data_IF_241581985691
#
_entry.id   IF_241581985691
#
_cell.length_a   1.000
_cell.length_b   1.000
_cell.length_c   1.000
_cell.angle_alpha   90.00
_cell.angle_beta   90.00
_cell.angle_gamma   90.00
#
_symmetry.space_group_name_H-M   'P 1'
#
loop_
_entity.id
_entity.type
_entity.pdbx_description
1 polymer ?
#
# COMPACT_ATOMS: atom_id res chain seq x y z
N UNK A 1 -10.81 -30.29 24.01
CA UNK A 1 -11.93 -30.74 22.90
C UNK A 1 -12.45 -30.14 22.04
N UNK A 2 -12.84 -29.05 21.74
CA UNK A 2 -12.22 -29.80 19.98
C UNK A 2 -13.57 -29.81 19.37
N UNK A 3 -14.07 -28.82 19.25
CA UNK A 3 -14.78 -28.90 17.93
C UNK A 3 -16.09 -27.44 18.07
N UNK A 4 -16.12 -26.67 16.99
CA UNK A 4 -17.03 -25.76 16.38
C UNK A 4 -16.66 -24.78 16.03
N UNK A 5 -16.39 -24.49 14.85
CA UNK A 5 -16.63 -22.98 14.20
C UNK A 5 -16.01 -23.49 12.74
N UNK A 6 -16.51 -24.45 11.87
CA UNK A 6 -16.44 -24.17 10.34
C UNK A 6 -18.30 -24.36 9.94
N UNK A 7 -18.80 -23.54 8.86
CA UNK A 7 -20.01 -23.24 8.41
C UNK A 7 -20.41 -22.20 8.49
N UNK A 8 -19.60 -21.20 7.92
CA UNK A 8 -20.28 -19.80 7.24
C UNK A 8 -19.61 -19.44 6.10
N UNK A 9 -19.20 -20.15 5.12
CA UNK A 9 -18.88 -19.63 3.98
C UNK A 9 -19.53 -20.30 2.66
N UNK A 10 -21.11 -20.57 2.58
CA UNK A 10 -21.39 -21.35 1.07
C UNK A 10 -22.68 -20.95 1.24
N UNK A 11 -22.95 -19.83 0.57
CA UNK A 11 -24.25 -19.27 0.69
C UNK A 11 -24.16 -18.31 -0.65
N UNK A 12 -23.54 -17.90 -1.46
CA UNK A 12 -23.82 -17.07 -2.85
C UNK A 12 -23.68 -18.03 -4.55
N UNK A 13 -24.89 -18.39 -4.57
CA UNK A 13 -25.07 -19.01 -6.11
C UNK A 13 -26.29 -19.43 -5.85
N UNK A 14 -27.17 -19.16 -6.95
CA UNK A 14 -28.41 -19.96 -7.42
C UNK A 14 -29.88 -19.00 -6.90
N UNK A 15 -30.27 -17.93 -7.37
CA UNK A 15 -31.20 -17.74 -7.47
C UNK A 15 -32.11 -18.44 -8.96
N UNK A 16 -33.29 -18.72 -8.63
CA UNK A 16 -34.66 -19.56 -9.42
C UNK A 16 -34.24 -20.06 -10.73
N UNK A 17 -34.30 -21.22 -10.53
CA UNK A 17 -35.73 -21.72 -11.38
C UNK A 17 -36.42 -23.24 -11.44
N UNK A 18 -37.17 -23.16 -11.32
CA UNK A 18 -38.46 -24.18 -11.28
C UNK A 18 -38.46 -24.99 -12.59
N UNK A 19 -37.95 -27.15 -12.06
CA UNK A 19 -38.75 -27.56 -12.53
C UNK A 19 -38.21 -29.03 -12.55
N UNK A 20 -38.55 -30.18 -12.03
CA UNK A 20 -38.05 -31.07 -11.59
C UNK A 20 -37.98 -32.04 -13.21
N UNK A 21 -36.86 -33.47 -12.55
CA UNK A 21 -36.51 -34.31 -13.28
C UNK A 21 -35.96 -35.08 -12.12
N UNK A 22 -35.67 -36.60 -11.89
CA UNK A 22 -35.52 -37.31 -11.06
C UNK A 22 -34.21 -38.21 -11.72
N UNK A 23 -33.01 -37.76 -11.06
CA UNK A 23 -31.77 -38.52 -11.28
C UNK A 23 -30.88 -39.54 -9.89
N UNK A 24 -30.83 -40.39 -10.42
CA UNK A 24 -30.48 -41.99 -9.97
C UNK A 24 -28.99 -41.47 -9.03
N UNK A 25 -28.97 -42.05 -8.02
CA UNK A 25 -27.45 -41.75 -7.20
C UNK A 25 -26.55 -42.50 -7.85
N UNK A 26 -25.47 -41.64 -8.33
CA UNK A 26 -24.02 -41.95 -9.10
C UNK A 26 -23.04 -42.24 -7.63
N UNK A 27 -22.66 -43.19 -7.55
CA UNK A 27 -21.91 -43.34 -6.12
C UNK A 27 -20.55 -42.78 -6.66
N UNK A 28 -20.30 -41.49 -6.28
CA UNK A 28 -18.69 -40.79 -6.06
C UNK A 28 -18.15 -41.40 -4.87
N UNK A 29 -17.13 -42.04 -5.72
CA UNK A 29 -15.67 -42.46 -4.83
C UNK A 29 -15.24 -41.43 -5.29
N UNK A 30 -14.62 -40.41 -3.85
CA UNK A 30 -13.68 -39.59 -3.43
C UNK A 30 -12.46 -40.27 -3.33
N UNK A 31 -11.35 -39.91 -4.45
CA UNK A 31 -9.98 -40.24 -4.88
C UNK A 31 -9.23 -39.81 -3.64
N UNK A 32 -8.87 -40.78 -2.90
CA UNK A 32 -7.99 -40.62 -1.77
C UNK A 32 -6.97 -39.76 -1.95
N UNK A 33 -6.12 -39.27 -3.03
CA UNK A 33 -5.19 -38.65 -3.53
C UNK A 33 -5.63 -37.24 -3.62
N UNK A 34 -6.84 -36.55 -3.70
CA UNK A 34 -7.02 -35.47 -2.98
C UNK A 34 -7.15 -34.72 -2.25
N UNK A 35 -6.70 -35.23 -0.95
CA UNK A 35 -6.46 -34.74 -0.13
C UNK A 35 -5.18 -34.38 0.15
N UNK A 36 -4.35 -34.28 -1.12
CA UNK A 36 -2.84 -33.68 -0.80
C UNK A 36 -2.51 -33.03 -1.77
N UNK A 37 -2.99 -32.28 -2.51
CA UNK A 37 -3.14 -30.83 -3.09
C UNK A 37 -2.41 -30.01 -1.86
N UNK A 38 -1.06 -29.50 -2.20
CA UNK A 38 -0.75 -28.71 -1.15
C UNK A 38 -0.71 -27.64 -1.47
N UNK A 39 -1.11 -27.05 -0.22
CA UNK A 39 -1.83 -25.94 0.51
C UNK A 39 -1.29 -24.76 0.18
N UNK A 40 0.29 -24.76 -0.48
CA UNK A 40 0.51 -23.60 -0.91
C UNK A 40 0.33 -23.17 -2.68
N UNK A 41 -0.34 -24.42 -3.41
CA UNK A 41 -0.90 -23.87 -4.52
C UNK A 41 -2.31 -22.71 -4.74
N UNK A 42 -3.00 -23.22 -3.86
CA UNK A 42 -4.40 -22.39 -3.46
C UNK A 42 -3.62 -21.08 -2.65
N UNK A 43 -3.07 -21.12 -2.00
CA UNK A 43 -2.71 -20.12 -1.73
C UNK A 43 -2.12 -18.57 -2.19
N UNK A 44 -1.11 -19.42 -3.04
CA UNK A 44 -0.49 -18.61 -4.00
C UNK A 44 -1.51 -18.26 -5.30
N UNK A 45 -2.40 -18.99 -5.60
CA UNK A 45 -3.24 -18.81 -7.08
C UNK A 45 -4.64 -17.73 -5.72
N UNK A 46 -4.93 -17.21 -4.59
CA UNK A 46 -5.15 -16.67 -3.81
C UNK A 46 -4.88 -15.41 -3.96
N UNK A 47 -3.36 -15.37 -3.65
CA UNK A 47 -2.67 -14.42 -3.20
C UNK A 47 -2.30 -13.39 -4.94
N UNK A 48 -2.09 -13.88 -5.82
CA UNK A 48 -2.17 -13.51 -6.91
C UNK A 48 -3.13 -13.00 -7.54
N UNK A 49 -4.29 -13.69 -6.86
CA UNK A 49 -5.44 -12.88 -8.08
C UNK A 49 -5.70 -11.76 -7.22
N UNK A 50 -5.83 -11.61 -5.54
CA UNK A 50 -5.67 -10.46 -4.84
C UNK A 50 -4.58 -9.26 -5.46
N UNK A 51 -3.29 -9.64 -5.97
CA UNK A 51 -2.13 -8.79 -6.37
C UNK A 51 -2.39 -8.26 -7.44
N UNK A 52 -3.09 -9.39 -8.09
CA UNK A 52 -3.32 -8.63 -9.38
C UNK A 52 -4.98 -7.44 -9.55
N UNK A 53 -5.41 -7.66 -8.49
CA UNK A 53 -6.85 -6.75 -8.34
C UNK A 53 -6.42 -5.59 -7.59
N UNK A 54 -5.21 -5.62 -6.86
CA UNK A 54 -4.44 -4.40 -6.50
C UNK A 54 -3.74 -3.58 -7.47
N UNK A 55 -3.08 -4.09 -8.44
CA UNK A 55 -2.03 -3.72 -10.03
C UNK A 55 -3.13 -3.03 -10.53
N UNK A 56 -4.66 -3.37 -10.81
CA UNK A 56 -5.65 -2.69 -11.74
C UNK A 56 -6.28 -1.82 -11.16
N UNK A 57 -6.45 -1.55 -9.93
CA UNK A 57 -7.01 -0.69 -8.96
C UNK A 57 -6.06 1.03 -8.73
N UNK A 58 -5.82 1.64 -9.26
CA UNK A 58 -6.22 3.15 -9.10
C UNK A 58 -7.29 3.40 -8.58
N UNK A 59 -6.93 4.44 -7.97
CA UNK A 59 -8.23 5.21 -7.33
C UNK A 59 -9.25 5.67 -8.67
N UNK A 60 -10.47 5.28 -8.85
CA UNK A 60 -11.09 5.56 -10.11
C UNK A 60 -11.09 6.95 -10.17
N UNK A 61 -10.62 7.44 -11.56
CA UNK A 61 -10.94 8.65 -11.92
C UNK A 61 -9.42 9.85 -11.68
N UNK A 62 -8.15 8.84 -10.79
CA UNK A 62 -7.17 9.58 -10.79
C UNK A 62 -6.17 9.50 -12.10
N UNK A 63 -5.58 10.35 -12.40
CA UNK A 63 -4.61 9.97 -13.84
C UNK A 63 -3.80 9.10 -13.57
N UNK A 64 -3.65 8.14 -14.04
CA UNK A 64 -2.55 7.00 -13.62
C UNK A 64 -1.46 7.79 -13.79
N UNK A 65 -0.73 7.55 -13.12
CA UNK A 65 1.15 8.14 -12.78
C UNK A 65 1.77 7.12 -14.10
N UNK A 66 2.99 7.83 -13.97
CA UNK A 66 4.18 7.51 -14.80
C UNK A 66 5.22 6.67 -14.06
N UNK A 67 5.18 5.04 -14.08
CA UNK A 67 6.09 4.04 -13.49
C UNK A 67 7.00 4.36 -13.86
N UNK A 68 8.47 4.37 -13.55
CA UNK A 68 9.91 3.86 -13.27
C UNK A 68 10.06 2.17 -13.52
N UNK A 69 9.80 1.39 -12.60
CA UNK A 69 9.04 -0.13 -13.18
C UNK A 69 8.45 -0.57 -13.68
N UNK A 70 8.28 -1.22 -15.34
CA UNK A 70 6.99 -1.48 -16.29
C UNK A 70 7.28 -2.76 -15.73
N UNK A 71 6.13 -3.79 -16.55
CA UNK A 71 6.60 -5.21 -16.92
C UNK A 71 6.90 -5.50 -17.95
N UNK A 72 8.15 -6.45 -17.85
CA UNK A 72 8.99 -6.84 -18.98
C UNK A 72 8.23 -7.26 -19.81
N UNK A 73 8.54 -7.07 -21.32
CA UNK A 73 8.23 -7.83 -22.32
C UNK A 73 9.23 -8.08 -23.30
N UNK A 74 9.31 -9.54 -23.75
CA UNK A 74 8.85 -10.25 -23.63
C UNK A 74 9.32 -11.02 -22.07
N UNK A 75 8.72 -11.35 -21.25
CA UNK A 75 8.91 -12.18 -20.01
C UNK A 75 9.34 -13.51 -19.93
N UNK A 76 10.24 -14.44 -19.65
CA UNK A 76 10.32 -15.54 -19.08
C UNK A 76 10.96 -15.14 -17.79
N UNK A 77 10.13 -16.27 -16.65
CA UNK A 77 10.20 -16.31 -15.45
C UNK A 77 10.99 -17.65 -15.26
N UNK A 78 11.33 -18.94 -16.15
CA UNK A 78 12.29 -19.56 -16.55
C UNK A 78 14.03 -18.83 -17.18
N UNK A 79 13.82 -18.03 -17.62
CA UNK A 79 14.97 -17.79 -17.67
C UNK A 79 15.62 -16.73 -16.64
N UNK A 80 14.65 -15.80 -15.65
CA UNK A 80 15.02 -14.69 -14.60
C UNK A 80 15.45 -15.74 -13.50
N UNK A 81 14.97 -16.93 -13.35
CA UNK A 81 14.88 -18.19 -12.32
C UNK A 81 16.31 -18.24 -12.03
N UNK A 82 16.84 -18.45 -13.73
CA UNK A 82 18.61 -19.32 -14.29
C UNK A 82 19.06 -17.96 -13.36
N UNK A 83 18.90 -17.14 -14.05
CA UNK A 83 20.23 -15.95 -13.85
C UNK A 83 20.15 -15.87 -12.09
N UNK A 84 18.76 -15.91 -11.77
CA UNK A 84 19.26 -15.77 -10.13
C UNK A 84 19.85 -16.84 -9.53
N UNK A 85 19.86 -18.18 -9.96
CA UNK A 85 20.45 -19.05 -9.03
C UNK A 85 21.90 -19.26 -10.04
N UNK A 86 22.10 -18.68 -10.92
CA UNK A 86 23.69 -18.46 -11.05
C UNK A 86 23.82 -17.45 -10.51
N UNK A 87 23.06 -16.29 -9.75
CA UNK A 87 24.21 -14.57 -9.03
C UNK A 87 24.73 -15.35 -7.65
N UNK A 88 23.46 -16.49 -6.95
CA UNK A 88 23.72 -16.61 -5.80
C UNK A 88 24.44 -18.73 -5.96
N UNK A 89 25.36 -18.24 -6.67
CA UNK A 89 25.88 -19.93 -6.70
C UNK A 89 27.60 -19.61 -7.12
N UNK A 90 28.23 -20.29 -5.88
CA UNK A 90 29.83 -19.91 -5.31
C UNK A 90 29.95 -19.64 -3.84
N UNK A 91 31.31 -19.05 -4.63
CA UNK A 91 31.65 -18.47 -3.58
C UNK A 91 31.46 -16.44 -3.37
N UNK A 92 30.74 -15.58 -3.01
CA UNK A 92 29.94 -14.33 -2.70
C UNK A 92 28.95 -14.49 -3.57
N UNK A 93 27.96 -13.33 -4.03
CA UNK A 93 26.79 -13.34 -5.00
C UNK A 93 27.01 -11.78 -5.89
N UNK A 94 26.36 -12.44 -7.18
CA UNK A 94 26.38 -11.40 -8.34
C UNK A 94 25.36 -10.58 -7.49
N UNK A 95 25.12 -9.28 -6.99
CA UNK A 95 24.33 -8.93 -6.37
C UNK A 95 23.55 -7.65 -7.89
N UNK A 96 25.22 -7.67 -8.93
CA UNK A 96 24.62 -6.51 -10.18
C UNK A 96 23.30 -7.41 -10.76
N UNK A 97 24.10 -8.73 -11.05
CA UNK A 97 23.15 -9.37 -11.60
C UNK A 97 21.98 -9.58 -11.02
N UNK A 98 21.59 -9.54 -9.11
CA UNK A 98 20.05 -9.67 -9.11
C UNK A 98 19.86 -8.13 -9.48
N UNK A 99 20.36 -7.24 -9.00
CA UNK A 99 19.63 -5.87 -9.47
C UNK A 99 19.05 -5.77 -10.80
N UNK A 100 19.80 -6.02 -11.52
CA UNK A 100 20.06 -5.92 -13.13
C UNK A 100 18.10 -6.80 -13.20
N UNK A 101 18.20 -8.35 -12.50
CA UNK A 101 17.10 -8.99 -12.91
C UNK A 101 15.39 -8.62 -12.10
N UNK A 102 15.90 -8.14 -11.44
CA UNK A 102 14.35 -7.70 -10.12
C UNK A 102 14.29 -6.58 -10.28
N UNK A 103 15.32 -5.65 -10.36
CA UNK A 103 14.69 -4.34 -10.36
C UNK A 103 13.51 -3.79 -12.05
N UNK A 104 13.72 -4.70 -12.76
CA UNK A 104 13.25 -4.57 -14.60
C UNK A 104 11.96 -5.61 -14.27
N UNK A 105 11.22 -5.94 -13.43
CA UNK A 105 10.39 -7.02 -13.44
C UNK A 105 9.08 -5.98 -12.45
N UNK A 106 7.99 -6.12 -12.93
CA UNK A 106 6.83 -5.75 -12.03
C UNK A 106 6.77 -6.51 -10.76
N UNK A 107 6.09 -6.33 -9.47
CA UNK A 107 6.03 -7.29 -8.75
C UNK A 107 5.53 -8.41 -8.99
N UNK A 108 4.18 -8.92 -9.39
CA UNK A 108 3.43 -10.04 -10.54
C UNK A 108 4.76 -10.28 -11.42
N UNK A 109 5.40 -9.77 -12.22
CA UNK A 109 6.49 -10.94 -12.38
C UNK A 109 7.50 -11.21 -11.35
N UNK A 110 8.22 -10.47 -10.95
CA UNK A 110 8.82 -11.16 -9.50
C UNK A 110 8.20 -12.18 -8.48
N UNK A 111 6.90 -12.37 -8.42
CA UNK A 111 6.25 -13.69 -7.65
C UNK A 111 6.27 -14.25 -8.90
N UNK A 112 5.98 -14.50 -9.89
CA UNK A 112 6.08 -15.24 -10.92
C UNK A 112 7.34 -16.19 -11.13
N UNK A 113 8.64 -15.67 -11.20
CA UNK A 113 9.87 -15.94 -10.59
C UNK A 113 10.01 -16.63 -9.58
N UNK A 114 9.50 -16.70 -8.12
CA UNK A 114 8.95 -17.28 -7.18
C UNK A 114 8.80 -18.83 -7.28
N UNK A 115 7.83 -18.94 -7.82
CA UNK A 115 7.00 -20.10 -8.30
C UNK A 115 8.12 -20.74 -9.53
N UNK A 116 8.61 -19.97 -10.72
CA UNK A 116 9.30 -20.84 -10.87
C UNK A 116 10.30 -21.51 -10.35
N UNK A 117 11.19 -20.64 -9.93
CA UNK A 117 12.55 -20.87 -8.79
C UNK A 117 12.41 -22.35 -8.15
N UNK A 118 11.31 -22.13 -7.60
CA UNK A 118 10.71 -23.28 -6.32
C UNK A 118 10.51 -24.55 -7.84
N UNK A 119 9.90 -24.45 -8.74
CA UNK A 119 9.82 -25.66 -9.64
C UNK A 119 11.22 -26.01 -10.54
N UNK A 120 11.46 -25.15 -10.29
CA UNK A 120 12.91 -25.35 -11.47
C UNK A 120 14.19 -26.43 -10.11
N UNK A 121 14.23 -25.70 -9.12
CA UNK A 121 15.07 -25.88 -7.98
C UNK A 121 14.59 -26.72 -6.76
N UNK A 122 13.38 -27.02 -6.63
CA UNK A 122 12.83 -26.86 -4.79
C UNK A 122 13.36 -26.05 -3.96
N UNK A 123 13.92 -25.18 -4.44
CA UNK A 123 14.41 -23.94 -3.10
C UNK A 123 13.36 -22.70 -3.17
N UNK A 124 13.51 -22.52 -1.95
CA UNK A 124 12.48 -21.15 -1.89
C UNK A 124 14.07 -20.37 -1.87
N UNK A 125 12.98 -18.77 -2.78
CA UNK A 125 13.91 -18.01 -3.61
C UNK A 125 14.09 -17.07 -3.07
N UNK A 126 13.06 -16.50 -1.73
CA UNK A 126 13.35 -15.74 -0.85
C UNK A 126 14.41 -15.71 0.18
N UNK A 127 14.55 -17.15 0.85
CA UNK A 127 15.08 -17.88 1.71
C UNK A 127 16.34 -17.87 0.84
N UNK A 128 16.53 -18.07 0.05
CA UNK A 128 18.14 -18.52 -0.91
C UNK A 128 18.43 -16.73 -0.87
N UNK A 129 17.56 -16.02 -1.40
CA UNK A 129 18.33 -14.21 -1.32
C UNK A 129 18.58 -13.95 -0.25
N UNK A 130 17.61 -14.18 1.23
CA UNK A 130 18.20 -13.53 2.37
C UNK A 130 19.62 -14.20 2.87
N UNK A 131 19.94 -15.61 2.77
CA UNK A 131 21.41 -16.16 2.86
C UNK A 131 22.11 -15.16 2.04
N UNK A 132 22.22 -14.66 1.06
CA UNK A 132 22.84 -14.13 0.42
C UNK A 132 23.40 -12.98 0.64
N UNK A 133 22.12 -11.69 0.84
CA UNK A 133 22.38 -10.45 0.97
C UNK A 133 22.19 -10.12 2.47
N UNK A 134 22.64 -8.99 2.78
CA UNK A 134 22.58 -8.08 4.01
C UNK A 134 22.02 -7.06 4.26
N UNK A 135 21.72 -6.66 5.19
CA UNK A 135 21.43 -5.28 6.00
C UNK A 135 20.02 -4.89 4.75
N UNK A 136 20.50 -3.42 4.75
CA UNK A 136 19.42 -2.49 3.79
C UNK A 136 18.87 -2.82 1.92
N UNK A 137 20.24 -3.40 1.57
CA UNK A 137 20.25 -4.10 0.30
C UNK A 137 19.22 -5.24 0.45
N UNK A 138 19.46 -6.35 1.52
CA UNK A 138 18.31 -7.40 1.47
C UNK A 138 16.96 -6.77 1.92
N UNK A 139 16.97 -5.83 2.70
CA UNK A 139 15.62 -5.03 2.95
C UNK A 139 15.04 -5.30 1.39
N UNK A 140 15.54 -4.01 0.79
CA UNK A 140 15.34 -3.81 -1.01
C UNK A 140 14.71 -4.64 -1.50
N UNK A 141 15.04 -6.10 -1.62
CA UNK A 141 14.96 -7.28 -2.23
C UNK A 141 13.83 -8.09 -1.65
N UNK A 142 13.93 -7.86 -0.49
CA UNK A 142 12.73 -8.56 -0.02
C UNK A 142 11.23 -7.72 -0.07
N UNK A 143 11.68 -6.41 0.16
CA UNK A 143 10.40 -5.48 0.32
C UNK A 143 9.86 -5.67 -1.68
N UNK A 144 10.80 -6.05 -2.48
CA UNK A 144 10.29 -6.22 -3.59
C UNK A 144 9.77 -7.33 -4.09
N UNK A 145 10.05 -8.21 -3.10
CA UNK A 145 9.65 -10.01 -3.64
C UNK A 145 8.49 -10.83 -3.14
N UNK A 146 7.95 -9.48 -2.05
CA UNK A 146 6.82 -9.85 -1.27
C UNK A 146 5.66 -9.60 -2.01
N UNK A 147 4.70 -10.00 -2.01
CA UNK A 147 3.07 -9.11 -2.47
C UNK A 147 2.58 -8.17 -1.87
N UNK A 148 2.32 -7.23 -2.74
CA UNK A 148 1.63 -5.78 -2.25
C UNK A 148 0.94 -5.92 -0.75
N UNK A 149 -0.39 -6.88 -0.71
CA UNK A 149 -1.41 -6.74 0.49
C UNK A 149 -0.18 -6.68 1.64
N UNK A 150 0.41 -8.34 1.51
CA UNK A 150 1.42 -8.75 2.36
C UNK A 150 2.36 -7.59 3.07
N UNK A 151 2.76 -7.23 2.26
CA UNK A 151 4.21 -5.97 2.62
C UNK A 151 3.49 -4.95 3.06
N UNK A 152 2.30 -4.02 2.99
CA UNK A 152 1.63 -3.27 3.93
C UNK A 152 1.17 -4.13 5.00
N UNK A 153 0.56 -4.78 5.36
CA UNK A 153 0.42 -5.48 6.44
C UNK A 153 1.41 -5.83 7.65
N UNK A 154 2.70 -6.17 6.61
CA UNK A 154 3.93 -5.94 7.76
C UNK A 154 4.10 -4.86 8.22
N UNK A 155 4.50 -3.70 7.28
CA UNK A 155 4.31 -2.42 7.66
C UNK A 155 3.65 -1.86 8.72
N UNK A 156 2.42 -1.84 8.42
CA UNK A 156 1.18 -1.54 9.30
C UNK A 156 1.50 -2.17 10.61
N UNK A 157 1.48 -3.33 10.68
CA UNK A 157 1.83 -4.14 11.85
C UNK A 157 3.22 -4.13 12.49
N UNK A 158 3.92 -3.48 12.00
CA UNK A 158 5.26 -3.08 12.59
C UNK A 158 4.88 -1.67 13.23
N UNK A 159 4.20 -0.61 12.21
CA UNK A 159 3.89 0.51 12.81
C UNK A 159 3.28 0.36 14.08
N UNK A 160 2.35 -0.54 14.67
CA UNK A 160 1.49 -0.61 15.52
C UNK A 160 2.54 -1.40 17.18
N UNK A 161 2.99 -2.15 16.51
CA UNK A 161 3.42 -3.42 17.44
C UNK A 161 4.88 -3.07 17.71
N UNK A 162 5.60 -1.70 17.92
CA UNK A 162 6.69 -1.36 17.84
C UNK A 162 6.81 -0.75 20.03
N UNK A 163 8.24 0.12 20.20
CA UNK A 163 8.09 0.85 21.22
C UNK A 163 7.88 1.91 21.33
N UNK A 164 6.18 2.08 21.06
CA UNK A 164 5.31 2.97 20.69
C UNK A 164 4.76 3.09 19.13
N UNK A 165 4.04 3.97 18.51
CA UNK A 165 3.39 3.52 17.32
C UNK A 165 4.05 4.92 16.42
N UNK A 166 4.58 4.11 15.40
CA UNK A 166 5.56 4.88 13.71
C UNK A 166 3.78 5.63 13.27
N UNK A 167 3.15 6.55 13.91
CA UNK A 167 1.82 7.18 13.29
C UNK A 167 2.29 7.54 11.73
N UNK A 168 3.47 7.93 11.58
CA UNK A 168 3.91 8.39 9.85
C UNK A 168 3.69 7.82 9.12
N UNK A 169 3.49 5.58 9.22
CA UNK A 169 3.09 4.97 8.22
C UNK A 169 2.25 4.83 8.55
N UNK A 170 1.24 4.91 9.18
CA UNK A 170 -0.14 4.67 9.16
C UNK A 170 -0.73 5.63 8.39
N UNK A 171 -0.32 7.21 8.43
CA UNK A 171 -0.80 7.94 8.03
C UNK A 171 -0.71 8.08 6.46
N UNK A 172 0.62 8.14 6.29
CA UNK A 172 1.22 7.10 4.90
C UNK A 172 0.58 6.40 4.14
N UNK A 173 -0.29 4.88 4.98
CA UNK A 173 -0.71 3.68 4.33
C UNK A 173 -2.45 4.52 3.93
N UNK A 174 -2.79 4.68 5.40
CA UNK A 174 -4.60 4.61 5.09
C UNK A 174 -4.97 6.18 4.84
N UNK A 175 -3.84 7.33 4.58
CA UNK A 175 -4.54 8.41 3.59
C UNK A 175 -4.53 8.58 2.19
N UNK A 176 -3.51 7.37 1.17
CA UNK A 176 -3.44 7.49 0.20
C UNK A 176 -3.62 6.67 -0.27
N UNK A 177 -4.76 5.35 0.62
CA UNK A 177 -5.26 3.88 -0.27
C UNK A 177 -6.84 4.35 -0.53
N UNK A 178 -6.59 3.53 -1.72
CA UNK A 178 -8.46 3.46 -2.03
C UNK A 178 -8.95 2.19 -0.71
N UNK A 179 -10.22 2.18 -1.06
CA UNK A 179 -11.08 1.03 -0.65
C UNK A 179 -10.94 -0.41 -0.83
N UNK A 180 -10.68 -0.30 -2.18
CA UNK A 180 -9.99 -2.06 -2.79
C UNK A 180 -8.58 -1.96 -1.70
N UNK A 181 -7.64 -1.30 -1.79
CA UNK A 181 -6.76 -1.51 -1.43
C UNK A 181 -7.10 -1.70 0.06
N UNK A 182 -7.19 -0.58 0.95
CA UNK A 182 -7.58 -0.93 2.25
C UNK A 182 -8.30 -2.93 2.89
N UNK A 183 -9.34 -3.34 1.88
CA UNK A 183 -9.34 -4.22 2.23
C UNK A 183 -8.81 -5.25 2.40
N UNK A 184 -7.92 -5.70 0.81
CA UNK A 184 -7.02 -7.03 0.82
C UNK A 184 -5.92 -6.66 1.56
N UNK A 185 -5.43 -5.18 2.14
CA UNK A 185 -4.34 -4.88 3.08
C UNK A 185 -4.96 -5.75 4.42
N UNK A 186 -6.50 -5.22 4.79
CA UNK A 186 -7.18 -5.85 6.25
C UNK A 186 -7.05 -7.48 5.78
N UNK A 187 -7.51 -8.42 4.75
CA UNK A 187 -7.49 -9.77 4.85
C UNK A 187 -6.05 -10.40 4.99
N UNK A 188 -5.07 -9.56 4.43
CA UNK A 188 -3.62 -10.28 4.25
C UNK A 188 -3.22 -9.77 6.19
N UNK A 189 -3.33 -8.63 6.49
CA UNK A 189 -3.43 -8.56 7.77
C UNK A 189 -3.55 -9.54 8.81
N UNK A 190 -5.10 -9.81 8.56
CA UNK A 190 -6.00 -10.80 8.96
C UNK A 190 -5.33 -12.17 9.76
N UNK A 191 -4.93 -12.45 7.68
CA UNK A 191 -4.30 -13.85 7.54
C UNK A 191 -3.17 -14.00 8.17
N UNK A 192 -2.20 -13.21 8.57
CA UNK A 192 -0.95 -13.20 8.93
C UNK A 192 -0.65 -12.98 10.48
N UNK A 193 -1.68 -12.25 10.95
CA UNK A 193 -1.20 -11.65 12.80
C UNK A 193 -2.42 -12.58 12.86
N UNK A 194 -4.08 -13.34 12.63
CA UNK A 194 -4.54 -13.56 13.40
C UNK A 194 -5.46 -12.49 14.14
N UNK A 195 -5.64 -11.30 13.93
CA UNK A 195 -6.48 -10.33 14.38
C UNK A 195 -6.45 -9.36 13.53
N UNK A 196 -7.65 -8.58 13.55
CA UNK A 196 -7.91 -7.35 13.32
C UNK A 196 -7.33 -6.22 12.89
N UNK A 197 -6.85 -5.64 11.67
CA UNK A 197 -5.98 -4.09 11.75
C UNK A 197 -6.97 -3.43 12.28
N UNK A 198 -8.10 -2.55 12.11
CA UNK A 198 -9.42 -2.27 12.92
C UNK A 198 -9.18 -2.31 14.38
N UNK A 199 -8.70 -3.44 15.18
CA UNK A 199 -8.76 -3.58 16.53
C UNK A 199 -7.37 -3.45 17.14
N UNK A 200 -6.35 -3.84 16.49
CA UNK A 200 -4.69 -3.32 16.72
C UNK A 200 -4.91 -2.05 16.86
N UNK A 201 -5.30 -0.96 15.42
CA UNK A 201 -5.75 0.79 15.77
C UNK A 201 -5.83 0.96 16.82
N UNK A 202 -7.48 0.43 16.97
CA UNK A 202 -7.89 0.54 18.31
C UNK A 202 -7.46 0.60 19.52
N UNK A 203 -6.51 -0.40 19.61
CA UNK A 203 -5.27 -0.85 20.66
C UNK A 203 -4.25 0.45 20.98
N UNK A 204 -4.03 0.54 19.79
CA UNK A 204 -2.50 1.18 19.81
C UNK A 204 -2.64 3.28 19.85
N UNK A 205 -4.05 3.41 19.36
CA UNK A 205 -3.99 4.94 19.06
C UNK A 205 -5.06 5.63 20.24
N UNK A 206 -5.07 6.77 20.20
CA UNK A 206 -5.76 7.37 21.25
C UNK A 206 -6.90 8.86 20.70
N UNK A 207 -8.01 9.24 20.98
CA UNK A 207 -8.88 10.11 20.64
C UNK A 207 -9.10 10.37 19.26
N UNK A 208 -8.57 11.82 18.97
CA UNK A 208 -9.27 11.94 17.24
C UNK A 208 -8.47 11.08 16.46
N UNK A 209 -7.14 11.01 16.52
CA UNK A 209 -6.33 9.92 15.61
C UNK A 209 -6.82 9.02 15.69
N UNK A 210 -7.56 8.04 16.37
CA UNK A 210 -7.77 6.76 17.12
C UNK A 210 -9.13 6.39 15.70
N UNK A 211 -9.98 7.43 16.04
CA UNK A 211 -11.35 7.85 15.65
C UNK A 211 -10.95 7.83 13.46
N UNK A 212 -9.74 8.69 13.35
CA UNK A 212 -9.01 9.01 11.58
C UNK A 212 -8.88 7.83 11.08
N UNK A 213 -7.73 6.97 11.94
CA UNK A 213 -7.58 5.65 11.92
C UNK A 213 -8.59 4.84 11.49
N UNK A 214 -9.56 4.54 12.33
CA UNK A 214 -10.59 3.80 12.13
C UNK A 214 -11.63 3.98 11.02
N UNK A 215 -11.86 5.20 10.90
CA UNK A 215 -12.49 5.72 9.50
C UNK A 215 -12.12 5.45 7.99
N UNK A 216 -10.42 5.84 8.16
CA UNK A 216 -9.95 5.24 7.06
C UNK A 216 -10.15 3.80 6.76
N UNK A 217 -9.60 2.81 7.79
CA UNK A 217 -9.44 1.41 7.59
C UNK A 217 -11.02 1.07 7.68
N UNK A 218 -12.35 1.47 7.74
CA UNK A 218 -13.20 0.87 7.49
C UNK A 218 -13.00 0.86 5.79
N UNK A 219 -12.90 1.31 5.56
CA UNK A 219 -12.54 1.62 3.94
C UNK A 219 -14.00 1.62 3.17
N UNK A 220 -14.77 3.09 3.46
CA UNK A 220 -16.06 3.33 3.09
C UNK A 220 -16.09 4.95 2.54
N UNK A 221 -14.98 5.16 2.28
CA UNK A 221 -14.84 6.45 1.39
C UNK A 221 -15.70 6.17 -0.33
N UNK A 222 -16.42 7.78 -0.93
CA UNK A 222 -17.02 7.79 -1.70
C UNK A 222 -15.86 7.48 -2.84
N UNK A 223 -16.02 6.91 -3.80
CA UNK A 223 -14.62 6.73 -4.76
C UNK A 223 -15.35 6.87 -6.32
N UNK A 224 -16.82 7.46 -6.49
CA UNK A 224 -17.46 7.78 -7.58
C UNK A 224 -16.55 8.96 -8.47
N UNK A 225 -15.92 9.53 -7.87
CA UNK A 225 -15.51 11.31 -8.31
C UNK A 225 -16.75 12.36 -8.45
N UNK A 226 -17.65 11.64 -8.60
CA UNK A 226 -19.13 12.63 -8.82
C UNK A 226 -18.61 13.79 -8.06
N UNK A 227 -19.13 15.16 -8.43
CA UNK A 227 -19.28 16.44 -7.95
C UNK A 227 -19.85 17.00 -7.67
N UNK A 228 -20.90 17.60 -6.39
CA UNK A 228 -21.97 18.80 -6.28
C UNK A 228 -21.59 19.74 -5.91
N UNK A 229 -21.26 20.94 -6.70
CA UNK A 229 -21.08 22.41 -6.24
C UNK A 229 -21.70 22.95 -5.22
N UNK A 230 -22.83 22.28 -4.47
CA UNK A 230 -23.59 23.14 -3.64
C UNK A 230 -23.33 22.27 -2.49
N UNK A 231 -23.51 21.06 -2.58
CA UNK A 231 -22.58 19.90 -1.48
C UNK A 231 -21.20 20.51 -0.98
N UNK A 232 -20.45 21.33 -1.79
CA UNK A 232 -18.90 21.69 -1.85
C UNK A 232 -19.25 22.76 -1.00
N UNK A 233 -20.16 23.75 -1.23
CA UNK A 233 -20.19 25.08 -0.69
C UNK A 233 -20.59 24.93 0.91
N UNK A 234 -21.64 23.93 1.29
CA UNK A 234 -22.17 23.41 2.50
C UNK A 234 -21.27 23.34 3.31
N UNK A 235 -20.75 22.31 2.72
CA UNK A 235 -19.22 21.28 3.47
C UNK A 235 -18.58 22.44 4.37
N UNK A 236 -18.12 22.95 3.23
CA UNK A 236 -17.07 24.51 3.14
C UNK A 236 -17.40 25.34 4.76
N UNK A 237 -18.93 25.69 4.68
CA UNK A 237 -19.44 26.22 5.38
C UNK A 237 -19.27 25.32 6.70
N UNK A 238 -19.67 24.61 6.74
CA UNK A 238 -20.03 23.31 8.14
C UNK A 238 -18.53 23.33 9.03
N UNK A 239 -17.33 23.42 7.51
CA UNK A 239 -15.85 23.12 8.65
C UNK A 239 -15.69 24.50 8.89
N UNK A 240 -16.08 25.19 8.76
CA UNK A 240 -15.23 26.76 8.89
C UNK A 240 -16.18 26.97 10.51
N UNK A 241 -17.99 26.43 10.65
CA UNK A 241 -18.07 26.29 11.50
C UNK A 241 -17.91 25.69 12.47
N UNK A 242 -17.27 24.20 12.28
CA UNK A 242 -17.03 23.32 13.18
C UNK A 242 -15.37 23.94 13.78
N UNK A 243 -14.12 24.68 12.77
CA UNK A 243 -13.56 25.22 13.58
C UNK A 243 -13.65 26.54 14.25
N UNK A 244 -13.34 27.87 13.04
CA UNK A 244 -12.94 29.15 13.59
C UNK A 244 -13.76 29.71 13.88
N UNK A 245 -15.37 29.39 13.87
CA UNK A 245 -16.55 30.19 13.93
C UNK A 245 -16.98 29.80 15.78
N UNK A 246 -16.29 28.72 16.20
CA UNK A 246 -16.57 28.15 17.92
C UNK A 246 -15.49 28.41 18.90
N UNK A 247 -15.59 28.45 19.93
CA UNK A 247 -14.92 27.68 21.14
C UNK A 247 -14.57 26.31 20.98
N UNK A 248 -13.18 25.55 20.65
CA UNK A 248 -13.06 24.38 21.00
C UNK A 248 -12.90 24.11 18.86
N UNK A 249 -12.97 22.98 18.50
CA UNK A 249 -13.46 22.27 17.67
C UNK A 249 -14.04 20.76 17.40
N UNK A 250 -15.05 20.87 16.32
CA UNK A 250 -16.13 19.75 16.13
C UNK A 250 -15.00 18.81 15.47
N UNK A 251 -14.31 18.55 15.82
CA UNK A 251 -13.76 17.26 15.29
C UNK A 251 -14.57 15.89 14.26
N UNK A 252 -15.36 15.69 14.45
CA UNK A 252 -16.34 14.65 13.95
C UNK A 252 -16.84 15.17 12.87
N UNK A 253 -17.01 16.66 13.01
CA UNK A 253 -17.69 17.04 11.09
C UNK A 253 -16.24 17.22 10.42
N UNK A 254 -14.95 17.48 10.99
CA UNK A 254 -13.90 17.61 10.05
C UNK A 254 -13.63 16.14 9.53
N UNK A 255 -13.66 15.00 10.20
CA UNK A 255 -13.50 13.36 10.47
C UNK A 255 -14.36 13.32 9.20
N UNK A 256 -15.76 12.95 9.59
CA UNK A 256 -16.57 12.63 8.65
C UNK A 256 -16.63 13.40 7.31
N UNK A 257 -16.35 14.83 7.16
CA UNK A 257 -15.82 15.08 5.71
C UNK A 257 -14.85 14.61 5.35
N UNK A 258 -13.72 14.66 5.82
CA UNK A 258 -12.31 14.15 4.92
C UNK A 258 -11.84 13.27 4.80
N UNK A 259 -13.24 11.84 5.43
CA UNK A 259 -12.83 10.78 5.43
C UNK A 259 -13.48 9.86 4.08
N UNK A 260 -15.46 10.55 4.45
CA UNK A 260 -15.98 9.77 3.28
C UNK A 260 -16.45 10.37 1.85
N UNK A 261 -15.75 12.05 1.89
CA UNK A 261 -16.02 12.73 0.62
C UNK A 261 -14.95 11.97 -0.75
N UNK A 262 -15.51 11.95 -1.57
CA UNK A 262 -14.62 11.48 -2.74
C UNK A 262 -13.50 12.52 -3.01
N UNK A 263 -12.16 12.42 -3.61
CA UNK A 263 -11.29 13.29 -3.78
C UNK A 263 -11.43 14.74 -4.87
N UNK A 264 -12.05 14.33 -5.63
CA UNK A 264 -12.81 15.31 -6.49
C UNK A 264 -14.07 16.56 -5.61
N UNK A 265 -14.56 15.80 -4.90
CA UNK A 265 -15.72 16.63 -4.27
C UNK A 265 -14.70 17.66 -3.04
N UNK A 266 -13.33 16.73 -2.55
CA UNK A 266 -12.73 17.32 -1.31
C UNK A 266 -12.04 18.75 -1.72
N UNK A 267 -11.87 18.79 -3.27
CA UNK A 267 -10.72 19.89 -3.87
C UNK A 267 -11.89 21.03 -4.02
N UNK A 268 -13.04 20.13 -4.61
CA UNK A 268 -13.91 21.57 -4.74
C UNK A 268 -14.02 22.11 -3.41
N UNK A 269 -14.32 21.55 -2.55
CA UNK A 269 -14.76 22.17 -0.86
C UNK A 269 -13.43 22.52 -0.39
N UNK A 270 -12.09 22.40 -0.66
CA UNK A 270 -10.82 23.28 -0.39
C UNK A 270 -11.18 24.22 -1.03
N UNK A 271 -11.35 24.55 -2.64
CA UNK A 271 -11.59 25.78 -3.27
C UNK A 271 -12.80 26.86 -2.38
N UNK A 272 -13.88 26.35 -2.16
CA UNK A 272 -14.81 26.76 -1.55
C UNK A 272 -14.43 27.48 0.07
N UNK A 273 -13.69 26.63 0.77
CA UNK A 273 -13.30 26.55 1.98
C UNK A 273 -12.39 28.21 1.76
N UNK A 274 -11.17 27.94 0.78
CA UNK A 274 -10.41 29.37 0.58
C UNK A 274 -11.09 30.56 0.03
N UNK A 275 -12.18 30.31 -0.43
CA UNK A 275 -13.06 31.68 -0.79
C UNK A 275 -13.66 32.09 0.05
N UNK A 276 -14.22 31.39 1.29
CA UNK A 276 -15.03 31.82 2.15
C UNK A 276 -14.09 32.85 3.37
N UNK A 277 -12.76 31.97 3.29
CA UNK A 277 -11.91 32.12 4.91
C UNK A 277 -11.04 33.16 4.07
N UNK A 278 -10.85 33.41 3.25
CA UNK A 278 -9.46 34.08 2.46
C UNK A 278 -8.09 32.96 2.64
N UNK A 279 -8.01 31.81 3.24
CA UNK A 279 -7.28 31.11 3.23
C UNK A 279 -7.10 29.45 3.28
N UNK A 280 -6.23 28.72 2.85
CA UNK A 280 -6.31 27.17 2.70
C UNK A 280 -7.16 26.33 3.96
N UNK A 281 -7.39 25.58 3.51
CA UNK A 281 -8.26 24.79 4.61
C UNK A 281 -6.77 24.20 5.37
N UNK A 282 -5.77 23.70 5.27
CA UNK A 282 -4.39 23.19 6.27
C UNK A 282 -4.06 24.37 7.37
N UNK A 283 -4.56 25.91 6.89
CA UNK A 283 -4.21 26.87 7.89
C UNK A 283 -5.39 26.96 9.46
N UNK A 284 -6.20 26.17 8.55
CA UNK A 284 -7.31 26.22 9.94
C UNK A 284 -7.20 24.76 10.78
N UNK A 285 -6.96 23.46 9.73
CA UNK A 285 -6.64 22.28 10.47
C UNK A 285 -5.29 22.53 11.44
N UNK A 286 -4.25 23.43 11.25
CA UNK A 286 -3.20 23.70 12.41
C UNK A 286 -3.60 24.60 13.57
N UNK A 287 -4.31 25.51 13.07
CA UNK A 287 -4.89 26.10 14.62
C UNK A 287 -5.48 25.41 15.16
N UNK A 288 -6.92 24.56 14.74
CA UNK A 288 -7.91 23.55 15.47
C UNK A 288 -7.05 22.59 15.95
N UNK A 289 -6.39 21.61 15.47
CA UNK A 289 -5.83 20.53 15.82
C UNK A 289 -4.08 20.59 16.06
N UNK A 290 -3.84 19.42 16.51
CA UNK A 290 -2.62 19.32 17.11
C UNK A 290 -1.74 17.71 17.02
N UNK A 291 -0.74 17.58 17.31
CA UNK A 291 0.09 16.08 16.81
C UNK A 291 -0.60 15.37 15.89
N UNK A 292 -0.93 14.08 16.11
CA UNK A 292 -1.24 12.68 15.35
C UNK A 292 -2.71 13.16 14.37
N UNK A 293 -3.73 13.90 15.14
CA UNK A 293 -4.90 14.15 14.94
C UNK A 293 -4.62 15.34 13.85
N UNK A 294 -3.74 16.47 13.74
CA UNK A 294 -3.79 17.18 12.80
C UNK A 294 -3.01 17.01 12.12
N UNK A 295 -1.68 15.73 11.99
CA UNK A 295 -0.56 15.51 10.81
C UNK A 295 -1.76 14.41 9.68
N UNK A 296 -2.71 13.89 10.71
CA UNK A 296 -3.28 12.61 9.50
C UNK A 296 -4.46 13.58 8.76
N UNK A 297 -4.73 14.59 9.29
CA UNK A 297 -6.23 15.76 8.15
C UNK A 297 -5.01 16.00 7.41
N UNK A 298 -3.89 16.51 7.43
CA UNK A 298 -3.03 17.45 7.12
C UNK A 298 -2.64 15.94 5.89
N UNK A 299 -2.14 14.92 6.21
CA UNK A 299 -2.23 13.97 5.74
C UNK A 299 -3.05 13.62 4.60
N UNK A 300 -4.38 13.60 5.28
CA UNK A 300 -5.36 13.81 3.91
C UNK A 300 -5.77 14.53 2.93
N UNK A 301 -5.16 15.92 3.09
CA UNK A 301 -5.69 16.77 2.32
C UNK A 301 -4.56 17.00 1.49
N UNK A 302 -3.18 16.61 1.87
CA UNK A 302 -1.90 16.41 0.72
C UNK A 302 -2.37 15.14 0.08
N UNK A 303 -2.99 14.52 -0.10
CA UNK A 303 -3.14 12.88 -0.39
C UNK A 303 -4.78 13.33 -1.50
N UNK A 304 -5.40 14.00 -1.27
CA UNK A 304 -6.21 14.67 -2.56
C UNK A 304 -6.02 15.99 -3.13
N UNK A 305 -5.17 16.64 -2.63
CA UNK A 305 -4.37 17.82 -3.50
C UNK A 305 -3.02 17.32 -4.68
N UNK A 306 -2.34 16.31 -4.07
CA UNK A 306 -1.44 15.63 -4.83
C UNK A 306 -1.05 14.76 -4.06
N UNK A 307 -1.16 13.14 -4.12
CA UNK A 307 -0.17 11.93 -4.05
C UNK A 307 1.22 12.22 -4.10
N UNK A 308 1.37 12.19 -5.56
CA UNK A 308 2.86 12.56 -6.07
C UNK A 308 3.67 13.74 -5.12
N UNK A 309 3.11 14.57 -4.82
CA UNK A 309 3.67 15.89 -3.63
C UNK A 309 3.88 15.18 -2.13
N UNK A 310 2.87 14.56 -1.53
CA UNK A 310 2.66 13.63 -0.88
C UNK A 310 3.43 12.76 -0.61
N UNK A 311 3.84 11.98 -1.35
CA UNK A 311 5.27 10.76 -1.40
C UNK A 311 6.57 11.51 -1.21
N UNK A 312 6.85 12.59 -2.31
CA UNK A 312 7.92 13.34 -1.98
C UNK A 312 7.82 13.95 -1.11
N UNK A 313 7.44 14.31 -0.16
CA UNK A 313 7.37 15.16 1.21
C UNK A 313 7.49 13.88 2.58
N UNK A 314 7.08 12.67 2.08
CA UNK A 314 7.40 11.32 2.93
C UNK A 314 8.84 11.20 2.32
N UNK A 315 9.34 11.05 1.36
CA UNK A 315 10.61 11.10 1.24
C UNK A 315 11.39 11.78 1.90
N UNK A 316 11.43 12.98 1.40
CA UNK A 316 12.39 14.18 1.82
C UNK A 316 12.24 14.04 3.70
N UNK A 317 11.18 13.81 4.13
CA UNK A 317 11.34 13.85 5.72
C UNK A 317 11.83 12.19 5.99
N UNK A 318 11.99 11.32 5.89
CA UNK A 318 12.71 9.72 5.69
C UNK A 318 14.26 10.32 5.53
N UNK A 319 14.78 11.25 5.24
CA UNK A 319 15.78 11.23 4.36
C UNK A 319 16.55 12.86 5.24
N UNK A 320 15.88 13.49 5.74
CA UNK A 320 16.48 14.73 6.03
C UNK A 320 16.74 14.68 7.79
N UNK A 321 17.81 14.42 8.24
CA UNK A 321 18.38 15.25 9.91
C UNK A 321 19.25 14.01 9.88
N UNK A 322 19.71 13.83 11.28
CA UNK A 322 20.57 12.59 11.63
C UNK A 322 20.18 11.27 11.12
N UNK A 323 20.78 10.90 10.14
CA UNK A 323 20.69 9.63 9.57
C UNK A 323 19.18 9.43 8.57
N UNK A 324 18.95 8.15 7.69
CA UNK A 324 18.14 8.17 6.89
C UNK A 324 16.96 6.95 7.95
N UNK A 325 15.99 7.43 7.37
CA UNK A 325 14.94 6.17 7.73
C UNK A 325 14.73 5.14 6.61
N UNK A 326 15.87 4.45 6.51
CA UNK A 326 15.74 3.23 5.51
C UNK A 326 14.56 2.77 5.24
N UNK A 327 14.34 1.90 5.98
CA UNK A 327 13.05 1.09 5.86
C UNK A 327 11.62 1.60 5.61
N UNK A 328 11.19 3.54 5.93
CA UNK A 328 10.25 3.68 5.54
C UNK A 328 10.68 4.30 3.92
N UNK A 329 12.43 4.54 3.58
CA UNK A 329 12.42 4.85 2.54
C UNK A 329 12.40 4.23 1.30
N UNK A 330 12.52 3.09 1.44
CA UNK A 330 12.34 1.20 1.01
C UNK A 330 11.24 1.31 0.46
N UNK A 331 9.52 1.45 1.79
CA UNK A 331 8.72 1.37 1.32
C UNK A 331 8.27 2.28 0.32
N UNK A 332 8.31 3.12 0.19
CA UNK A 332 7.78 4.38 -1.14
C UNK A 332 8.61 3.98 -1.98
N UNK A 333 9.60 3.99 -1.85
CA UNK A 333 10.57 3.58 -3.34
C UNK A 333 10.08 2.76 -4.21
N UNK A 334 10.01 1.41 -3.36
CA UNK A 334 9.38 0.26 -4.00
C UNK A 334 8.23 -0.11 -4.52
N UNK A 335 7.27 0.43 -3.65
CA UNK A 335 6.05 0.65 -3.82
C UNK A 335 5.09 1.58 -4.67
N UNK A 336 5.85 2.77 -4.76
CA UNK A 336 5.85 3.79 -5.92
C UNK A 336 6.55 3.54 -7.23
N UNK A 337 7.55 2.92 -6.96
CA UNK A 337 8.49 2.87 -8.66
C UNK A 337 7.21 1.99 -9.84
N UNK A 338 6.53 1.24 -9.17
CA UNK A 338 5.53 0.79 -10.56
C UNK A 338 4.56 1.51 -10.32
N UNK A 339 3.98 3.02 -10.16
CA UNK A 339 2.61 3.83 -9.96
C UNK A 339 2.68 4.81 -10.34
N UNK A 340 4.10 5.59 -10.43
CA UNK A 340 4.07 7.07 -10.15
C UNK A 340 4.93 8.03 -9.74
N UNK A 341 6.09 6.89 -9.97
CA UNK A 341 7.62 7.46 -9.19
C UNK A 341 8.09 8.55 -10.21
N UNK A 342 7.92 9.00 -11.33
CA UNK A 342 7.86 10.32 -12.40
C UNK A 342 7.66 11.51 -11.77
N UNK A 343 6.04 11.23 -10.95
CA UNK A 343 5.64 12.31 -10.97
C UNK A 343 6.05 12.77 -9.20
N UNK A 344 6.21 11.85 -8.59
CA UNK A 344 6.84 11.95 -7.11
C UNK A 344 8.47 12.38 -7.39
N UNK A 345 9.13 12.14 -8.49
CA UNK A 345 10.79 12.85 -8.58
C UNK A 345 10.35 14.01 -9.04
N UNK A 346 9.54 14.52 -9.91
CA UNK A 346 9.19 15.93 -10.06
C UNK A 346 8.93 17.01 -9.08
N UNK A 347 7.64 16.66 -8.12
CA UNK A 347 7.72 16.73 -7.31
C UNK A 347 8.50 17.17 -6.16
N UNK A 348 9.11 16.41 -5.82
CA UNK A 348 10.33 16.62 -4.92
C UNK A 348 11.19 17.89 -5.38
N UNK A 349 11.61 17.25 -7.17
CA UNK A 349 12.55 18.49 -7.29
C UNK A 349 11.90 20.10 -7.28
N UNK A 350 10.33 20.10 -7.45
CA UNK A 350 10.09 21.50 -7.62
C UNK A 350 10.00 21.82 -5.96
N UNK A 351 9.91 21.04 -4.89
CA UNK A 351 9.40 21.11 -3.64
C UNK A 351 10.75 21.52 -3.11
N UNK A 352 12.15 21.14 -3.33
CA UNK A 352 13.06 20.85 -2.63
C UNK A 352 14.30 21.48 -3.19
N UNK A 353 14.35 21.73 -4.46
CA UNK A 353 15.06 22.13 -5.17
C UNK A 353 16.83 21.36 -5.63
N UNK A 354 16.40 20.02 -5.26
CA UNK A 354 17.16 19.37 -6.01
C UNK A 354 16.59 17.73 -6.35
N UNK A 355 17.52 17.42 -7.13
CA UNK A 355 16.89 15.86 -7.52
C UNK A 355 16.65 14.76 -6.14
N UNK A 356 15.74 13.93 -6.55
CA UNK A 356 15.72 12.62 -5.76
C UNK A 356 16.97 11.48 -6.01
N UNK A 357 17.62 12.12 -6.78
CA UNK A 357 18.88 11.14 -6.67
C UNK A 357 19.97 11.65 -6.66
N UNK A 358 19.74 12.39 -6.49
CA UNK A 358 21.05 13.59 -5.68
C UNK A 358 20.92 13.29 -3.92
N UNK A 359 19.98 13.21 -3.53
CA UNK A 359 19.42 12.90 -2.09
C UNK A 359 19.51 11.60 -1.96
N UNK A 360 19.22 10.62 -2.58
CA UNK A 360 19.56 9.00 -2.38
C UNK A 360 21.36 8.86 -2.69
N UNK A 361 22.10 9.69 -3.69
CA UNK A 361 23.49 9.97 -3.56
C UNK A 361 24.31 10.32 -2.67
N UNK A 362 23.53 11.11 -1.83
CA UNK A 362 24.17 11.32 -0.49
C UNK A 362 23.72 10.38 0.53
N UNK A 363 22.26 10.32 0.85
CA UNK A 363 22.21 8.73 2.03
C UNK A 363 21.97 7.93 1.70
N UNK A 364 22.58 7.10 0.73
CA UNK A 364 22.29 5.88 0.43
C UNK A 364 24.14 5.85 -0.53
N UNK A 365 24.26 4.58 0.14
CA UNK A 365 25.83 3.78 -0.13
C UNK A 365 25.38 2.06 -0.76
N UNK A 366 27.10 1.69 -1.48
CA UNK A 366 26.75 0.17 -1.86
C UNK A 366 25.75 0.15 -3.06
N UNK A 367 25.20 -1.66 -3.02
CA UNK A 367 24.14 -1.63 -3.55
C UNK A 367 22.83 -1.74 -3.40
N UNK A 368 22.58 -1.55 -2.41
CA UNK A 368 21.69 -0.78 -1.59
C UNK A 368 21.27 0.47 -2.49
N UNK A 369 21.95 1.52 -2.35
CA UNK A 369 21.95 2.86 -3.91
C UNK A 369 21.64 2.00 -5.11
N UNK A 370 22.71 1.49 -5.68
CA UNK A 370 22.47 0.87 -6.61
C UNK A 370 20.80 0.27 -7.36
N UNK A 371 20.14 -0.58 -5.62
CA UNK A 371 19.06 -0.79 -6.14
C UNK A 371 17.60 0.52 -6.41
N UNK A 372 17.99 1.16 -5.42
CA UNK A 372 17.21 2.43 -4.80
C UNK A 372 17.40 2.55 -6.20
N UNK A 373 18.11 3.02 -7.22
CA UNK A 373 18.40 4.45 -8.58
C UNK A 373 17.50 3.35 -9.42
N UNK A 374 18.19 1.91 -9.51
CA UNK A 374 17.35 1.47 -10.29
C UNK A 374 15.59 1.54 -10.85
N UNK A 375 15.33 1.30 -9.61
CA UNK A 375 13.69 1.28 -8.87
C UNK A 375 13.51 2.98 -9.22
N UNK A 376 14.34 4.12 -9.14
CA UNK A 376 14.15 5.39 -9.52
C UNK A 376 14.00 5.60 -10.97
N UNK A 377 14.44 4.89 -11.99
CA UNK A 377 14.58 4.99 -13.38
C UNK A 377 15.79 5.58 -13.51
N UNK A 378 17.32 5.90 -12.29
CA UNK A 378 18.31 6.12 -12.74
C UNK A 378 19.36 5.24 -13.17
N UNK A 379 20.48 5.69 -14.22
CA UNK A 379 21.36 4.50 -13.97
C UNK A 379 22.70 4.67 -13.14
#
# INVERSE_FOLDING_TARGET
>A
MAADNFLLVASMCFSHDNLGSKCTPRNFTVDPWSIFAPKTSYVITSIYSLHLDLLKMSYPGYPQGTPTVVPAHPFDPRHDAEVLRKAMKGFGTDEKAIIECLTRRSNVQRLEIIVQFKTLYGKDLIHDLKSELSGHFEDVIVAMMTPLPQYYAKELHRAISGLGTDEEILIEVLCTMSNNEIRTIRQAYLESYGRSLESDLKGDSSGTFRRLMVSLCCAGRDESMVTDPQQAMFDAQQLLRAGELRLGTDESTFNMILCQRNYAQLRLIFDQYLHLTGHDIEKAIKNEFSGNSEECMLGIVRAVKSKPAFFAKCIHNYVKGLGTRDKNLIRVIVTRSEIDMQEIKREFHTMYGHSLKDTLRDECSGDYKRCLYALIGEP
#
